data_IF_866523333672
#
_entry.id   IF_866523333672
#
_cell.length_a   1.000
_cell.length_b   1.000
_cell.length_c   1.000
_cell.angle_alpha   90.00
_cell.angle_beta   90.00
_cell.angle_gamma   90.00
#
_symmetry.space_group_name_H-M   'P 1'
#
loop_
_entity.id
_entity.type
_entity.pdbx_description
1 polymer ?
#
# COMPACT_ATOMS: atom_id res chain seq x y z
N UNK A 1 -15.97 -18.48 7.13
CA UNK A 1 -16.21 -17.30 5.81
C UNK A 1 -16.32 -17.45 4.69
N UNK A 2 -17.02 -16.40 3.64
CA UNK A 2 -17.22 -16.67 2.71
C UNK A 2 -15.47 -16.74 1.79
N UNK A 3 -15.74 -17.49 1.07
CA UNK A 3 -14.58 -17.79 0.09
C UNK A 3 -14.57 -16.12 -0.66
N UNK A 4 -13.20 -15.57 -0.42
CA UNK A 4 -12.87 -14.63 -0.88
C UNK A 4 -12.69 -14.57 -2.36
N UNK A 5 -13.26 -13.68 -2.81
CA UNK A 5 -13.15 -13.83 -4.17
C UNK A 5 -11.68 -13.30 -4.74
N UNK A 6 -10.69 -13.18 -6.23
CA UNK A 6 -10.11 -12.82 -6.94
C UNK A 6 -10.22 -11.22 -6.98
N UNK A 7 -9.61 -10.24 -6.85
CA UNK A 7 -9.51 -8.97 -6.95
C UNK A 7 -8.35 -7.89 -7.89
N UNK A 8 -8.73 -6.85 -8.75
CA UNK A 8 -10.31 -6.11 -7.74
C UNK A 8 -10.87 -6.29 -8.80
N UNK A 9 -12.67 -6.61 -8.50
CA UNK A 9 -13.79 -6.74 -9.04
C UNK A 9 -14.37 -5.86 -10.39
N UNK A 10 -13.51 -5.93 -11.16
CA UNK A 10 -13.40 -5.29 -12.69
C UNK A 10 -12.84 -6.27 -13.77
N UNK A 11 -12.52 -6.36 -14.86
CA UNK A 11 -11.92 -6.77 -15.92
C UNK A 11 -10.37 -6.42 -15.67
N UNK A 12 -9.47 -7.81 -16.03
CA UNK A 12 -8.06 -7.58 -15.96
C UNK A 12 -7.50 -8.89 -15.29
N UNK A 13 -6.37 -7.97 -14.96
CA UNK A 13 -5.57 -9.12 -13.92
C UNK A 13 -6.11 -9.11 -12.62
N UNK A 14 -6.22 -10.49 -11.71
CA UNK A 14 -6.66 -10.34 -10.36
C UNK A 14 -5.73 -10.92 -9.75
N UNK A 15 -5.44 -10.84 -8.15
CA UNK A 15 -4.75 -10.59 -6.98
C UNK A 15 -5.58 -12.38 -5.79
N UNK A 16 -4.91 -13.40 -6.19
CA UNK A 16 -5.99 -14.15 -5.44
C UNK A 16 -5.95 -13.55 -3.97
N UNK A 17 -7.07 -14.09 -3.19
CA UNK A 17 -7.07 -13.84 -1.68
C UNK A 17 -5.84 -15.07 -0.87
N UNK A 18 -5.30 -14.60 -0.10
CA UNK A 18 -4.22 -15.01 0.71
C UNK A 18 -5.02 -16.15 1.88
N UNK A 19 -4.53 -17.33 1.68
CA UNK A 19 -5.14 -18.12 2.10
C UNK A 19 -5.27 -18.85 3.81
N UNK A 20 -4.51 -18.24 4.36
CA UNK A 20 -4.58 -18.16 6.04
C UNK A 20 -5.14 -16.72 6.46
N UNK A 21 -6.53 -16.94 7.36
CA UNK A 21 -7.05 -15.97 7.87
C UNK A 21 -6.13 -15.33 9.20
N UNK A 22 -5.74 -14.53 9.17
CA UNK A 22 -5.16 -13.66 10.14
C UNK A 22 -5.96 -13.57 11.71
N UNK A 23 -7.21 -13.94 12.20
CA UNK A 23 -7.92 -14.53 13.21
C UNK A 23 -7.88 -15.40 13.90
N UNK A 24 -7.35 -16.47 12.70
CA UNK A 24 -7.65 -18.23 13.01
C UNK A 24 -6.38 -18.71 13.34
N UNK A 25 -4.99 -18.25 12.69
CA UNK A 25 -3.91 -18.57 12.51
C UNK A 25 -3.46 -18.40 13.60
N UNK A 26 -2.12 -19.07 13.85
CA UNK A 26 -0.68 -18.13 14.57
C UNK A 26 0.02 -17.19 13.66
N UNK A 27 -0.61 -15.66 14.39
CA UNK A 27 0.03 -14.38 13.61
C UNK A 27 0.58 -13.52 14.91
N UNK A 28 1.89 -13.23 14.12
CA UNK A 28 2.70 -12.69 15.29
C UNK A 28 3.29 -11.18 14.08
N UNK A 29 3.12 -9.88 14.72
CA UNK A 29 3.70 -9.10 14.23
C UNK A 29 5.44 -8.98 14.79
N UNK A 30 6.09 -9.01 13.97
CA UNK A 30 7.17 -8.63 14.24
C UNK A 30 7.84 -7.06 14.52
N UNK A 31 7.37 -6.40 13.52
CA UNK A 31 7.54 -4.81 13.92
C UNK A 31 7.18 -4.00 12.63
N UNK A 32 7.37 -2.46 12.48
CA UNK A 32 6.91 -2.02 11.39
C UNK A 32 8.56 -1.90 10.44
N UNK A 33 8.29 -2.02 8.83
CA UNK A 33 9.75 -1.79 8.24
C UNK A 33 9.67 -0.87 7.35
N UNK A 34 8.51 0.17 7.46
CA UNK A 34 8.31 1.28 6.91
C UNK A 34 6.96 1.59 6.33
N UNK A 35 6.82 3.35 5.87
CA UNK A 35 5.54 3.64 5.80
C UNK A 35 6.21 4.18 4.02
N UNK A 36 5.20 4.54 3.61
CA UNK A 36 4.89 5.46 2.64
C UNK A 36 3.39 6.63 2.39
N UNK A 37 2.86 7.16 1.44
CA UNK A 37 2.29 7.98 1.39
C UNK A 37 1.01 7.15 1.05
N UNK A 38 0.30 5.89 0.83
CA UNK A 38 -0.60 5.17 0.77
C UNK A 38 -0.45 4.03 1.42
N UNK A 39 0.39 3.42 2.42
CA UNK A 39 0.86 2.29 3.03
C UNK A 39 1.65 2.25 4.14
N UNK A 40 1.72 1.22 5.09
CA UNK A 40 2.99 0.85 5.84
C UNK A 40 2.94 -0.97 5.58
N UNK A 41 4.60 -1.04 5.79
CA UNK A 41 4.84 -2.51 5.64
C UNK A 41 5.50 -3.12 7.46
N UNK A 42 4.74 -4.47 7.25
CA UNK A 42 5.30 -4.70 8.58
C UNK A 42 5.48 -6.47 8.45
N UNK A 43 6.87 -6.67 9.10
CA UNK A 43 7.29 -7.63 9.21
C UNK A 43 6.52 -8.45 10.46
N UNK A 44 5.99 -9.43 9.39
CA UNK A 44 5.52 -10.60 10.54
C UNK A 44 5.09 -12.01 9.99
N UNK A 45 5.04 -12.89 11.08
CA UNK A 45 5.49 -14.18 11.18
C UNK A 45 3.63 -14.71 10.90
N UNK A 46 3.53 -15.39 9.92
CA UNK A 46 2.00 -16.65 9.83
C UNK A 46 2.61 -17.95 9.91
N UNK A 47 1.91 -18.43 10.63
CA UNK A 47 1.99 -20.77 10.95
C UNK A 47 3.64 -21.02 10.56
N UNK A 48 4.66 -19.54 11.48
CA UNK A 48 6.24 -19.94 11.69
C UNK A 48 6.89 -19.82 10.66
N UNK A 49 6.13 -19.10 9.59
CA UNK A 49 7.19 -18.74 8.17
C UNK A 49 6.54 -17.18 8.34
N UNK A 50 7.97 -16.17 7.76
CA UNK A 50 7.53 -14.68 8.32
C UNK A 50 8.05 -14.02 6.82
N UNK A 51 7.08 -13.45 6.78
CA UNK A 51 6.43 -12.16 5.45
C UNK A 51 6.40 -10.76 5.84
N UNK A 52 6.85 -9.35 4.58
CA UNK A 52 6.37 -8.58 4.62
C UNK A 52 4.79 -8.31 4.48
N UNK A 53 3.99 -7.81 5.18
CA UNK A 53 2.45 -7.21 4.97
C UNK A 53 2.91 -6.30 4.46
N UNK A 54 2.02 -5.58 3.39
CA UNK A 54 2.05 -4.06 2.89
C UNK A 54 -0.01 -3.79 3.39
N UNK A 55 0.42 -3.29 4.41
CA UNK A 55 -1.07 -2.71 4.40
C UNK A 55 -1.32 -0.94 3.95
N UNK A 56 -2.72 -1.19 3.43
CA UNK A 56 -3.29 0.52 2.65
C UNK A 56 -4.36 1.17 4.18
N UNK A 57 -3.66 2.22 4.16
CA UNK A 57 -4.36 3.39 4.83
C UNK A 57 -5.79 3.11 3.78
N UNK A 58 -6.54 3.75 4.57
CA UNK A 58 -8.35 4.10 4.47
C UNK A 58 -7.97 4.18 2.99
N UNK A 59 -7.76 5.75 3.01
CA UNK A 59 -7.63 6.66 1.16
C UNK A 59 -6.98 5.00 0.62
N UNK A 60 -5.93 5.14 0.85
CA UNK A 60 -5.58 4.02 -0.32
C UNK A 60 -5.88 3.09 -0.88
N UNK A 61 -6.78 2.50 0.01
CA UNK A 61 -7.28 1.27 -0.25
C UNK A 61 -9.08 1.50 -1.18
N UNK A 62 -9.38 2.58 -0.67
CA UNK A 62 -10.68 3.10 -1.06
C UNK A 62 -11.21 4.36 -2.53
N UNK A 63 -10.29 5.03 -2.49
CA UNK A 63 -9.89 6.12 -2.59
C UNK A 63 -9.22 6.21 -3.72
N UNK A 64 -9.81 6.70 -4.94
CA UNK A 64 -8.46 7.14 -6.22
C UNK A 64 -7.73 8.03 -5.42
N UNK A 65 -6.37 7.93 -5.51
CA UNK A 65 -5.02 9.16 -5.64
C UNK A 65 -4.44 9.27 -6.68
N UNK A 66 -4.75 10.15 -7.09
CA UNK A 66 -3.68 10.48 -8.94
C UNK A 66 -4.52 12.33 -8.68
N UNK A 67 -3.28 13.19 -9.03
CA UNK A 67 -3.57 14.02 -9.45
C UNK A 67 -3.96 14.17 -11.02
N UNK A 68 -5.45 14.45 -10.96
CA UNK A 68 -6.48 14.80 -12.00
C UNK A 68 -6.05 15.95 -12.72
N UNK A 69 -4.76 16.44 -13.39
CA UNK A 69 -4.86 17.44 -14.12
C UNK A 69 -5.40 17.49 -15.62
N UNK A 70 -6.38 18.33 -15.89
CA UNK A 70 -7.08 19.35 -15.14
C UNK A 70 -8.47 19.43 -14.48
N UNK A 71 -9.10 18.34 -14.39
CA UNK A 71 -10.37 18.15 -13.19
C UNK A 71 -10.23 18.70 -11.93
N UNK A 72 -8.89 18.93 -11.62
CA UNK A 72 -8.81 19.23 -10.10
C UNK A 72 -8.58 20.51 -10.36
N UNK A 73 -9.66 21.47 -10.05
CA UNK A 73 -9.47 22.99 -10.06
C UNK A 73 -8.14 23.85 -9.05
N UNK A 74 -8.49 22.77 -7.80
CA UNK A 74 -7.48 23.34 -6.96
C UNK A 74 -6.83 22.11 -6.14
N UNK A 75 -5.70 22.39 -5.73
CA UNK A 75 -4.75 21.33 -6.15
C UNK A 75 -5.47 20.88 -4.25
N UNK A 76 -5.75 20.12 -4.14
CA UNK A 76 -6.13 19.17 -2.06
C UNK A 76 -5.01 20.02 -1.62
N UNK A 77 -4.99 20.12 -0.08
CA UNK A 77 -3.78 20.22 0.63
C UNK A 77 -3.42 18.57 0.72
N UNK A 78 -2.31 18.36 0.68
CA UNK A 78 -1.22 17.25 0.67
C UNK A 78 -1.69 16.37 2.26
N UNK A 79 -1.88 17.47 3.43
CA UNK A 79 -1.84 17.18 4.68
C UNK A 79 -3.08 16.97 5.42
N UNK A 80 -3.93 16.96 3.86
CA UNK A 80 -6.04 16.59 4.22
C UNK A 80 -6.35 16.05 2.59
N UNK A 81 -5.92 14.73 2.42
CA UNK A 81 -6.59 14.23 1.25
C UNK A 81 -8.27 14.14 1.29
N UNK A 82 -8.83 14.43 0.87
CA UNK A 82 -10.21 14.52 0.60
C UNK A 82 -10.83 13.58 -0.06
N UNK A 83 -11.76 12.39 -0.17
CA UNK A 83 -12.20 11.73 -1.36
C UNK A 83 -13.16 12.41 -2.47
N UNK A 84 -12.73 12.07 -3.86
CA UNK A 84 -13.44 12.28 -4.83
C UNK A 84 -14.65 12.35 -4.87
N UNK A 85 -15.53 13.50 -5.16
CA UNK A 85 -16.62 13.73 -5.38
C UNK A 85 -17.38 13.71 -6.29
N UNK A 86 -18.72 13.69 -6.32
CA UNK A 86 -18.99 13.78 -7.70
C UNK A 86 -19.51 15.50 -7.86
N UNK A 87 -19.39 15.79 -9.19
CA UNK A 87 -19.36 17.15 -9.52
C UNK A 87 -19.91 17.36 -10.69
N UNK A 88 -20.32 18.16 -11.68
CA UNK A 88 -20.63 19.12 -13.13
C UNK A 88 -19.65 18.41 -13.70
N UNK A 89 -18.11 18.19 -13.73
CA UNK A 89 -16.95 17.61 -14.60
C UNK A 89 -16.95 15.97 -14.69
N UNK A 90 -17.46 15.44 -12.87
CA UNK A 90 -17.35 14.20 -13.11
C UNK A 90 -18.49 13.70 -12.33
N UNK A 91 -19.00 12.28 -12.72
CA UNK A 91 -20.31 11.94 -12.15
C UNK A 91 -19.93 10.78 -11.46
N UNK A 92 -20.67 9.87 -10.29
CA UNK A 92 -20.62 9.16 -9.55
C UNK A 92 -19.92 7.94 -10.12
N UNK A 93 -20.51 7.56 -11.10
CA UNK A 93 -20.39 6.00 -12.03
C UNK A 93 -19.08 6.30 -12.50
N UNK A 94 -18.67 7.68 -12.89
CA UNK A 94 -16.92 7.41 -13.36
C UNK A 94 -16.43 7.40 -11.84
N UNK A 95 -16.87 7.49 -10.81
CA UNK A 95 -15.62 7.83 -9.33
C UNK A 95 -15.48 6.21 -9.23
N UNK A 96 -17.17 5.66 -9.26
CA UNK A 96 -17.14 4.34 -8.65
C UNK A 96 -15.78 3.44 -10.09
N UNK A 97 -16.25 3.76 -10.92
CA UNK A 97 -15.01 3.09 -12.05
C UNK A 97 -13.54 3.53 -11.70
N UNK A 98 -13.49 4.96 -11.28
CA UNK A 98 -11.75 4.94 -10.62
C UNK A 98 -11.59 4.18 -9.55
N UNK A 99 -12.59 4.23 -8.77
CA UNK A 99 -11.99 3.49 -7.81
C UNK A 99 -11.60 1.95 -7.57
N UNK A 100 -11.80 1.54 -8.59
CA UNK A 100 -11.39 0.02 -9.28
C UNK A 100 -10.36 0.15 -9.93
N UNK A 101 -9.99 1.17 -10.80
CA UNK A 101 -8.99 1.22 -11.48
C UNK A 101 -7.80 1.53 -10.93
N UNK A 102 -7.97 2.53 -9.72
CA UNK A 102 -6.85 3.71 -9.73
C UNK A 102 -6.88 3.89 -8.30
N UNK A 103 -7.22 2.96 -6.93
CA UNK A 103 -6.96 3.22 -6.10
C UNK A 103 -5.62 2.17 -5.62
N UNK A 104 -4.71 2.96 -4.99
CA UNK A 104 -3.49 2.04 -4.89
C UNK A 104 -3.18 0.45 -4.17
N UNK A 105 -4.33 -0.01 -3.72
CA UNK A 105 -4.13 -0.80 -3.06
C UNK A 105 -4.87 -2.17 -4.48
N UNK A 106 -5.71 -1.59 -5.33
CA UNK A 106 -6.02 -2.35 -6.26
C UNK A 106 -5.24 -2.27 -7.85
N UNK A 107 -4.65 -0.84 -7.69
CA UNK A 107 -3.28 -1.16 -8.82
C UNK A 107 -2.01 -2.43 -8.24
N UNK A 108 -1.86 -2.06 -6.82
CA UNK A 108 -0.80 -3.27 -7.12
C UNK A 108 -1.66 -5.04 -6.99
N UNK A 109 -3.05 -5.07 -6.61
CA UNK A 109 -3.14 -6.44 -7.08
C UNK A 109 -3.46 -6.71 -8.42
N UNK A 110 -3.96 -5.68 -9.44
CA UNK A 110 -3.95 -5.99 -11.10
C UNK A 110 -1.89 -5.87 -11.23
N UNK A 111 -1.10 -5.13 -10.92
CA UNK A 111 0.15 -5.64 -10.98
C UNK A 111 1.10 -6.96 -10.47
N UNK A 112 0.57 -7.84 -9.43
CA UNK A 112 0.90 -8.68 -9.28
C UNK A 112 -0.20 -10.23 -9.48
N UNK A 113 -1.57 -9.59 -9.96
CA UNK A 113 -2.30 -10.29 -10.95
C UNK A 113 -1.49 -10.75 -12.06
N UNK A 114 -1.15 -9.25 -13.02
CA UNK A 114 -0.24 -9.86 -13.84
C UNK A 114 0.92 -10.56 -13.97
N UNK A 115 1.80 -10.28 -12.89
CA UNK A 115 2.64 -11.04 -12.70
C UNK A 115 2.71 -12.52 -12.59
N UNK A 116 1.44 -12.70 -11.99
CA UNK A 116 0.75 -14.54 -11.47
C UNK A 116 0.43 -14.89 -13.06
N UNK A 117 -0.13 -14.10 -13.78
CA UNK A 117 -0.84 -14.72 -15.22
C UNK A 117 -0.09 -14.80 -16.00
N UNK A 118 1.36 -14.31 -16.37
CA UNK A 118 2.53 -14.58 -16.99
C UNK A 118 3.32 -14.98 -16.56
N UNK A 119 3.13 -15.69 -15.63
CA UNK A 119 4.36 -16.66 -14.81
C UNK A 119 5.97 -15.55 -14.82
N UNK A 120 5.55 -14.42 -14.63
CA UNK A 120 6.90 -13.84 -14.40
C UNK A 120 7.11 -12.76 -13.16
N UNK A 121 6.39 -13.38 -11.94
CA UNK A 121 7.17 -13.48 -10.45
C UNK A 121 8.45 -13.10 -10.38
N UNK A 122 9.15 -13.65 -11.43
CA UNK A 122 10.95 -13.65 -11.19
C UNK A 122 11.19 -12.02 -11.23
N UNK A 123 10.21 -11.18 -11.91
CA UNK A 123 10.37 -9.63 -12.30
C UNK A 123 10.08 -8.81 -10.76
N UNK A 124 9.53 -9.00 -9.78
CA UNK A 124 9.03 -8.60 -8.95
C UNK A 124 9.56 -9.29 -7.37
N UNK A 125 9.18 -9.05 -6.29
CA UNK A 125 8.78 -9.85 -4.72
C UNK A 125 7.88 -10.39 -5.31
N UNK A 126 7.72 -11.76 -4.70
CA UNK A 126 6.34 -12.39 -5.28
C UNK A 126 5.28 -12.27 -3.98
N UNK A 127 4.29 -12.52 -4.23
CA UNK A 127 2.94 -11.74 -3.77
C UNK A 127 2.45 -12.96 -3.44
N UNK A 128 1.97 -13.53 -2.05
CA UNK A 128 1.23 -14.76 -2.34
C UNK A 128 -0.37 -14.90 -2.12
N UNK A 129 -0.40 -13.38 -1.54
CA UNK A 129 -2.50 -13.06 -2.01
C UNK A 129 -2.60 -11.94 -1.56
N UNK A 130 -4.10 -10.99 -1.35
CA UNK A 130 -4.36 -10.11 -0.75
C UNK A 130 -4.75 -10.88 1.11
N UNK A 131 -4.89 -9.65 2.14
CA UNK A 131 -5.80 -9.84 3.39
C UNK A 131 -6.74 -9.03 3.29
N UNK A 132 -7.97 -9.33 4.06
CA UNK A 132 -8.85 -8.31 4.35
C UNK A 132 -8.85 -8.72 6.12
N UNK A 133 -9.10 -7.98 6.52
CA UNK A 133 -9.06 -8.29 8.16
C UNK A 133 -9.80 -6.78 8.67
N UNK A 134 -10.55 -6.85 9.62
CA UNK A 134 -11.57 -6.25 10.81
C UNK A 134 -10.76 -5.41 11.77
N UNK A 135 -10.55 -4.32 11.51
CA UNK A 135 -10.23 -3.83 12.84
C UNK A 135 -10.85 -3.08 14.12
N UNK A 136 -12.11 -3.26 13.76
CA UNK A 136 -12.98 -3.93 14.75
C UNK A 136 -12.97 -5.08 15.66
N UNK A 137 -12.83 -5.99 15.25
CA UNK A 137 -12.37 -7.18 16.02
C UNK A 137 -11.00 -7.10 17.06
N UNK A 138 -11.64 -7.24 18.27
CA UNK A 138 -10.63 -6.94 19.59
C UNK A 138 -8.84 -8.32 19.10
N UNK A 139 -9.36 -8.91 18.70
CA UNK A 139 -8.35 -10.30 18.62
C UNK A 139 -7.53 -9.73 17.41
N UNK A 140 -7.81 -8.76 16.84
CA UNK A 140 -7.13 -8.34 15.58
C UNK A 140 -5.90 -7.20 16.09
N UNK A 141 -6.90 -6.20 17.10
CA UNK A 141 -6.28 -5.35 17.33
C UNK A 141 -5.16 -5.68 18.37
N UNK A 142 -5.06 -6.51 19.46
CA UNK A 142 -4.14 -7.45 20.24
C UNK A 142 -2.68 -7.34 19.20
N UNK A 143 -2.34 -7.98 17.98
CA UNK A 143 -1.67 -7.54 17.17
C UNK A 143 -0.72 -6.46 17.27
N UNK A 144 -1.40 -5.83 17.43
CA UNK A 144 -1.05 -4.01 16.88
C UNK A 144 -0.92 -2.83 18.21
N UNK A 145 -1.83 -3.18 19.04
CA UNK A 145 -1.11 -2.75 20.50
C UNK A 145 0.14 -2.38 21.12
N UNK A 146 0.96 -3.64 20.97
CA UNK A 146 2.19 -3.45 21.26
C UNK A 146 3.03 -2.56 20.94
N UNK A 147 2.10 -2.11 19.35
CA UNK A 147 3.38 -0.96 18.48
C UNK A 147 3.06 0.71 18.37
N UNK A 148 1.82 0.42 19.93
CA UNK A 148 0.67 1.68 20.14
C UNK A 148 1.46 2.87 20.54
N UNK A 149 2.74 2.82 21.12
CA UNK A 149 3.52 3.78 21.86
C UNK A 149 3.76 5.35 21.35
N UNK A 150 3.88 5.21 19.74
CA UNK A 150 3.69 6.01 19.13
C UNK A 150 3.03 7.02 19.37
N UNK A 151 1.56 6.63 18.59
CA UNK A 151 0.24 7.04 18.46
C UNK A 151 -0.03 7.40 20.15
N UNK A 152 0.17 6.77 21.06
CA UNK A 152 -0.29 7.22 22.21
C UNK A 152 0.34 8.27 22.52
N UNK A 153 1.70 8.32 22.34
CA UNK A 153 2.55 9.97 22.93
C UNK A 153 2.24 11.11 21.93
N UNK A 154 1.70 11.01 20.38
CA UNK A 154 1.22 11.81 19.60
C UNK A 154 -0.39 12.06 20.23
N UNK A 155 -1.43 11.43 20.73
CA UNK A 155 -2.51 11.88 21.05
C UNK A 155 -2.49 12.46 22.82
N UNK A 156 -1.87 12.44 23.49
CA UNK A 156 -1.09 12.92 24.62
C UNK A 156 -0.40 14.21 24.45
N UNK A 157 -0.12 14.13 23.10
CA UNK A 157 0.46 15.88 22.66
C UNK A 157 -0.80 16.37 22.16
N UNK A 158 -1.61 16.12 21.95
CA UNK A 158 -3.42 16.67 21.17
C UNK A 158 -3.88 16.98 22.46
N UNK A 159 -3.80 16.50 23.46
CA UNK A 159 -4.64 16.58 24.81
C UNK A 159 -5.18 15.48 25.30
N UNK A 160 -5.19 13.91 24.67
CA UNK A 160 -5.78 13.24 25.13
C UNK A 160 -5.05 12.10 25.82
N UNK A 161 -4.80 12.60 27.25
CA UNK A 161 -4.06 11.95 27.81
C UNK A 161 -4.01 10.57 28.36
N UNK A 162 -5.06 10.06 27.93
CA UNK A 162 -6.00 8.30 28.40
C UNK A 162 -6.71 7.74 27.36
N UNK A 163 -6.23 7.64 26.03
CA UNK A 163 -6.28 6.85 24.64
C UNK A 163 -6.96 5.85 24.90
N UNK A 164 -7.99 5.46 23.85
CA UNK A 164 -8.64 3.77 24.29
C UNK A 164 -7.79 3.26 23.42
N UNK A 165 -7.83 1.84 23.46
CA UNK A 165 -7.18 0.97 22.87
C UNK A 165 -7.65 1.11 21.16
N UNK A 166 -9.17 1.85 21.31
CA UNK A 166 -9.54 2.01 19.59
C UNK A 166 -9.02 3.38 19.23
N UNK A 167 -8.62 4.25 20.01
CA UNK A 167 -7.79 5.61 19.71
C UNK A 167 -6.53 5.15 18.83
N UNK A 168 -6.08 4.17 20.00
CA UNK A 168 -4.19 4.04 19.26
C UNK A 168 -4.54 2.96 17.96
N UNK A 169 -5.33 2.24 17.56
CA UNK A 169 -5.43 1.78 16.81
C UNK A 169 -5.44 2.38 15.97
N UNK A 170 -6.60 3.60 15.91
CA UNK A 170 -7.11 4.28 14.26
C UNK A 170 -5.88 5.13 14.05
N UNK A 171 -5.00 5.42 15.31
CA UNK A 171 -3.71 6.49 14.89
C UNK A 171 -2.99 5.60 13.97
N UNK A 172 -2.86 4.31 14.67
CA UNK A 172 -1.61 3.68 14.18
C UNK A 172 -1.72 2.85 12.87
N UNK A 173 -2.92 2.82 12.34
CA UNK A 173 -3.45 2.13 11.31
C UNK A 173 -3.75 3.25 10.24
N UNK A 174 -3.69 4.30 10.26
CA UNK A 174 -4.18 5.60 10.00
C UNK A 174 -5.81 5.21 9.42
N UNK A 175 -6.71 4.81 9.99
CA UNK A 175 -7.70 4.32 9.44
C UNK A 175 -8.66 4.81 10.58
N UNK A 176 -9.78 5.61 9.98
CA UNK A 176 -10.71 6.27 10.93
C UNK A 176 -11.97 5.56 11.23
N UNK A 177 -12.63 4.79 10.17
CA UNK A 177 -13.45 3.82 10.31
C UNK A 177 -13.53 1.95 10.75
N UNK A 178 -13.14 1.63 11.76
CA UNK A 178 -12.56 0.66 11.73
C UNK A 178 -13.35 -0.58 11.65
N UNK A 179 -15.00 0.04 11.00
CA UNK A 179 -15.56 -1.18 10.50
C UNK A 179 -15.36 -1.14 9.23
N UNK A 180 -14.97 -0.68 8.42
CA UNK A 180 -14.21 -0.57 7.12
C UNK A 180 -13.06 -1.72 7.48
N UNK A 181 -12.94 -3.02 6.12
CA UNK A 181 -12.14 -3.93 6.71
C UNK A 181 -10.87 -3.03 5.55
N UNK A 182 -9.54 -3.39 6.98
CA UNK A 182 -8.40 -3.20 6.03
C UNK A 182 -7.47 -3.98 5.35
N UNK A 183 -7.34 -3.58 4.31
CA UNK A 183 -6.57 -3.71 2.91
C UNK A 183 -5.27 -4.23 2.92
N UNK A 184 -4.77 -5.58 2.91
CA UNK A 184 -3.41 -5.64 2.72
C UNK A 184 -3.08 -6.78 1.82
N UNK A 185 -1.23 -6.49 1.64
CA UNK A 185 -0.60 -8.03 0.40
C UNK A 185 0.17 -8.55 0.92
N UNK A 186 0.08 -9.86 1.47
CA UNK A 186 1.23 -10.57 1.83
C UNK A 186 2.70 -11.02 0.75
N UNK A 187 3.57 -10.37 0.90
CA UNK A 187 4.80 -10.97 0.04
C UNK A 187 5.99 -11.55 0.91
N UNK A 188 6.80 -11.92 0.28
CA UNK A 188 7.79 -12.95 0.71
C UNK A 188 9.00 -11.61 1.22
N UNK A 189 9.50 -12.28 2.72
CA UNK A 189 10.17 -11.51 2.94
C UNK A 189 11.60 -11.65 2.60
N UNK A 190 12.43 -11.06 2.15
CA UNK A 190 13.52 -10.55 1.38
C UNK A 190 14.62 -10.66 2.90
N UNK A 191 15.49 -11.52 3.27
CA UNK A 191 16.54 -11.13 3.98
C UNK A 191 17.93 -9.92 3.87
N UNK A 192 17.72 -9.80 2.56
CA UNK A 192 19.06 -8.58 2.55
C UNK A 192 18.67 -7.40 2.60
N UNK A 193 17.52 -7.09 3.11
CA UNK A 193 16.83 -5.50 3.64
C UNK A 193 17.60 -5.39 5.16
N UNK A 194 17.81 -6.11 6.07
CA UNK A 194 18.15 -5.71 7.15
C UNK A 194 19.51 -4.59 7.17
N UNK A 195 19.46 -3.38 7.26
CA UNK A 195 20.74 -2.76 7.22
C UNK A 195 20.54 -1.27 6.66
N UNK A 196 20.24 -1.24 5.45
CA UNK A 196 19.85 -0.17 4.59
C UNK A 196 18.52 0.88 4.98
N UNK A 197 19.06 1.90 5.27
CA UNK A 197 17.96 3.37 5.53
C UNK A 197 17.14 3.67 4.31
N UNK A 198 16.17 2.70 4.13
CA UNK A 198 14.91 2.91 3.32
C UNK A 198 14.55 4.13 3.69
N UNK A 199 14.39 4.96 4.72
CA UNK A 199 13.70 6.14 5.39
C UNK A 199 14.61 7.30 4.70
N UNK A 200 15.61 7.48 3.93
CA UNK A 200 16.18 8.46 3.09
C UNK A 200 15.79 8.49 1.97
N UNK A 201 15.38 7.71 1.34
CA UNK A 201 15.21 7.65 0.10
C UNK A 201 13.31 7.60 -0.48
N UNK A 202 12.67 8.09 0.87
CA UNK A 202 11.33 8.04 0.46
C UNK A 202 10.75 9.15 1.23
N UNK A 203 11.50 10.19 2.21
CA UNK A 203 11.18 11.23 3.07
C UNK A 203 12.00 12.29 2.82
N UNK A 204 11.73 13.35 2.16
CA UNK A 204 12.01 14.63 2.42
C UNK A 204 13.74 14.31 1.07
N UNK A 205 12.94 15.48 -0.21
CA UNK A 205 14.55 15.71 -1.25
C UNK A 205 14.04 14.90 -2.46
N UNK A 206 13.93 15.17 -3.19
CA UNK A 206 14.07 14.27 -4.58
C UNK A 206 15.67 13.41 -4.85
N UNK A 207 16.09 12.34 -4.48
CA UNK A 207 17.33 11.18 -4.37
C UNK A 207 17.59 12.02 -5.87
N UNK A 208 18.91 12.85 -5.33
CA UNK A 208 20.19 13.17 -6.48
C UNK A 208 20.78 12.34 -7.44
N UNK A 209 20.47 12.51 -8.61
CA UNK A 209 21.18 11.39 -9.74
C UNK A 209 21.94 10.65 -9.50
N UNK A 210 23.75 11.08 -8.87
CA UNK A 210 24.06 10.47 -8.29
C UNK A 210 23.71 9.59 -6.77
N UNK A 211 22.65 9.79 -5.89
CA UNK A 211 22.37 8.70 -4.84
C UNK A 211 21.67 7.75 -5.47
N UNK A 212 20.57 7.45 -6.54
CA UNK A 212 20.07 7.13 -7.37
C UNK A 212 21.11 5.49 -7.61
N UNK A 213 22.31 6.67 -8.69
CA UNK A 213 23.13 5.70 -9.30
C UNK A 213 24.54 4.66 -8.58
N UNK A 214 24.45 5.06 -6.90
CA UNK A 214 25.13 4.20 -5.77
C UNK A 214 24.52 3.22 -5.69
N UNK A 215 23.09 3.43 -5.17
CA UNK A 215 22.32 2.43 -4.80
C UNK A 215 21.44 1.36 -5.86
N UNK A 216 21.57 1.76 -7.26
CA UNK A 216 21.47 0.60 -8.07
C UNK A 216 21.07 -0.81 -8.53
N UNK A 217 22.06 -0.84 -7.29
CA UNK A 217 23.05 -2.48 -6.95
C UNK A 217 22.08 -3.19 -5.79
N UNK A 218 21.22 -2.08 -5.48
CA UNK A 218 19.86 -2.12 -4.14
C UNK A 218 18.75 -2.45 -4.57
N UNK A 219 18.45 -1.61 -5.54
CA UNK A 219 17.04 -1.29 -6.03
C UNK A 219 16.06 -2.42 -6.29
N UNK A 220 14.79 -1.99 -5.57
CA UNK A 220 14.03 -3.75 -5.63
C UNK A 220 14.27 -4.14 -6.82
N UNK A 221 14.41 -5.52 -7.30
CA UNK A 221 14.08 -6.31 -8.69
C UNK A 221 13.02 -5.57 -10.02
N UNK A 222 11.78 -4.58 -9.02
CA UNK A 222 10.97 -4.10 -10.00
C UNK A 222 11.93 -3.08 -10.77
N UNK A 223 12.47 -2.01 -9.95
CA UNK A 223 13.10 -0.90 -10.74
C UNK A 223 14.33 -1.62 -11.52
N UNK A 224 14.54 -2.37 -11.38
CA UNK A 224 15.98 -2.87 -12.34
C UNK A 224 15.53 -3.78 -13.49
N UNK A 225 14.16 -4.15 -13.48
CA UNK A 225 13.22 -4.90 -14.50
C UNK A 225 12.56 -4.17 -15.31
N UNK A 226 12.36 -2.86 -15.21
CA UNK A 226 11.45 -2.15 -15.59
C UNK A 226 10.83 -1.99 -17.28
N UNK A 227 12.14 -2.06 -18.35
CA UNK A 227 12.01 -2.26 -19.59
C UNK A 227 10.99 -3.85 -19.50
N UNK A 228 10.92 -5.19 -19.02
CA UNK A 228 10.65 -6.20 -18.82
C UNK A 228 8.90 -6.17 -18.56
N UNK A 229 8.89 -5.20 -16.99
CA UNK A 229 7.58 -5.16 -17.01
C UNK A 229 6.83 -3.67 -17.75
N UNK A 230 7.33 -3.20 -18.43
CA UNK A 230 6.67 -2.06 -19.40
C UNK A 230 6.26 -3.37 -20.90
N UNK A 231 6.95 -4.37 -21.21
CA UNK A 231 6.92 -5.16 -22.46
C UNK A 231 5.60 -6.60 -21.62
N UNK A 232 5.55 -6.78 -20.54
CA UNK A 232 4.34 -7.36 -19.42
C UNK A 232 3.26 -6.97 -19.53
N UNK A 233 3.21 -5.06 -19.92
CA UNK A 233 1.47 -4.58 -19.61
C UNK A 233 1.63 -3.84 -18.21
N UNK A 234 2.83 -3.82 -17.40
CA UNK A 234 2.46 -3.32 -15.87
C UNK A 234 3.42 -2.32 -16.64
N UNK A 235 2.40 -1.07 -15.96
CA UNK A 235 3.31 0.23 -15.53
C UNK A 235 2.86 0.64 -13.89
N UNK A 236 4.13 0.29 -13.17
CA UNK A 236 4.55 1.26 -12.06
C UNK A 236 4.44 2.46 -12.29
N UNK A 237 3.60 2.99 -10.78
CA UNK A 237 3.21 4.22 -10.68
C UNK A 237 4.59 5.31 -10.87
N UNK A 238 5.70 4.46 -10.04
CA UNK A 238 7.05 5.12 -10.51
C UNK A 238 7.91 5.65 -12.00
N UNK A 239 7.52 4.23 -12.51
CA UNK A 239 7.64 4.38 -14.64
C UNK A 239 7.00 5.16 -14.80
N UNK A 240 5.64 6.49 -14.60
CA UNK A 240 5.25 7.16 -14.93
C UNK A 240 5.72 8.17 -14.65
N UNK A 241 6.80 8.88 -13.68
CA UNK A 241 7.96 10.07 -13.40
C UNK A 241 8.54 9.68 -14.39
N UNK A 242 8.98 8.81 -14.78
CA UNK A 242 10.21 8.89 -15.88
C UNK A 242 9.77 8.85 -17.60
N UNK A 243 8.64 9.20 -17.66
CA UNK A 243 8.00 8.93 -19.59
C UNK A 243 7.59 10.65 -19.59
N UNK A 244 7.27 11.44 -18.61
CA UNK A 244 7.14 12.89 -18.17
C UNK A 244 8.13 13.71 -18.75
N UNK A 245 9.52 13.14 -18.58
CA UNK A 245 10.55 13.86 -18.85
C UNK A 245 11.12 14.00 -20.27
N UNK A 246 10.58 13.18 -21.02
CA UNK A 246 11.09 12.75 -22.71
C UNK A 246 10.33 13.52 -23.70
N UNK A 247 9.63 14.44 -23.58
CA UNK A 247 9.18 15.18 -24.56
C UNK A 247 9.44 17.44 -23.85
N UNK A 248 10.17 17.92 -24.16
CA UNK A 248 11.37 19.00 -23.94
C UNK A 248 12.52 19.09 -24.35
N UNK A 249 13.07 18.60 -25.57
CA UNK A 249 15.02 19.18 -26.06
C UNK A 249 14.88 19.12 -27.12
N UNK A 250 14.26 19.48 -28.28
CA UNK A 250 14.44 19.85 -29.29
C UNK A 250 13.77 20.93 -29.90
#
# INVERSE_FOLDING_TARGET
MPQLKPLPDCEGPKLECFIDDITTCDFKLLGPLGSGCHSQVWKAEINGKVYAIKMFFHLGSHEPSFLMDPIDDDFPDPDEPEPLVASSKISQPTIDSLRLHATSFYNECRVFGRLKELGREDLAIKAYGYLQFDLSDDKVQRHFLPFGNGARRHLASLGNKDPTDVDVIRRTMQHDDLRIPMMAIVKEWVHSFEGTKWVQLIGGDWASRESVKRDIGHLPRLLRNLRELHKSGIVDSRSQVAAVRRRNSL
#
